data_IF_992117397125
#
_entry.id   IF_992117397125
#
_cell.length_a   1.000
_cell.length_b   1.000
_cell.length_c   1.000
_cell.angle_alpha   90.00
_cell.angle_beta   90.00
_cell.angle_gamma   90.00
#
_symmetry.space_group_name_H-M   'P 1'
#
loop_
_entity.id
_entity.type
_entity.pdbx_description
1 polymer ?
#
# COMPACT_ATOMS: atom_id res chain seq x y z
N UNK A 1 -20.46 -6.16 19.51
CA UNK A 1 -21.14 -4.55 19.94
C UNK A 1 -22.55 -3.78 19.27
N UNK A 2 -23.35 -3.76 20.09
CA UNK A 2 -24.48 -3.21 19.26
C UNK A 2 -24.47 -2.25 18.83
N UNK A 3 -23.96 -1.02 19.44
CA UNK A 3 -23.95 0.09 18.66
C UNK A 3 -23.11 0.21 17.38
N UNK A 4 -21.94 -0.68 17.75
CA UNK A 4 -21.14 -0.23 16.22
C UNK A 4 -21.42 -0.58 14.38
N UNK A 5 -22.11 -2.14 15.33
CA UNK A 5 -23.31 -3.09 14.17
C UNK A 5 -24.24 -2.14 13.44
N UNK A 6 -25.03 -1.33 14.50
CA UNK A 6 -26.06 -0.03 14.26
C UNK A 6 -25.38 1.05 13.38
N UNK A 7 -24.56 1.20 13.76
CA UNK A 7 -23.71 2.49 12.66
C UNK A 7 -22.96 2.02 11.49
N UNK A 8 -22.86 0.97 11.49
CA UNK A 8 -22.44 -0.29 10.25
C UNK A 8 -23.62 -0.59 9.18
N UNK A 9 -25.17 -0.60 9.85
CA UNK A 9 -26.36 -0.82 9.19
C UNK A 9 -25.95 -0.24 7.40
N UNK A 10 -25.67 0.86 7.67
CA UNK A 10 -25.80 2.03 6.18
C UNK A 10 -24.79 1.52 5.68
N UNK A 11 -22.84 1.04 6.17
CA UNK A 11 -21.78 0.33 5.51
C UNK A 11 -22.22 -0.05 4.22
N UNK A 12 -22.05 -0.01 2.98
CA UNK A 12 -21.59 -0.54 1.75
C UNK A 12 -20.90 -2.11 2.19
N UNK A 13 -20.84 -3.19 1.70
CA UNK A 13 -20.60 -4.25 2.08
C UNK A 13 -20.01 -5.29 0.98
N UNK A 14 -18.90 -6.00 1.16
CA UNK A 14 -18.33 -7.27 0.57
C UNK A 14 -18.14 -7.63 1.11
N UNK A 15 -18.45 -9.30 0.45
CA UNK A 15 -18.54 -10.90 1.68
C UNK A 15 -19.19 -10.59 3.08
N UNK A 16 -19.81 -9.43 2.73
CA UNK A 16 -20.67 -9.59 4.66
C UNK A 16 -19.72 -8.39 5.27
N UNK A 17 -18.69 -7.74 5.23
CA UNK A 17 -17.90 -6.82 5.93
C UNK A 17 -18.01 -5.72 5.11
N UNK A 18 -17.82 -4.20 6.10
CA UNK A 18 -18.02 -3.04 5.52
C UNK A 18 -16.89 -2.69 4.25
N UNK A 19 -17.17 -2.02 3.27
CA UNK A 19 -15.74 -1.45 2.33
C UNK A 19 -15.62 -0.36 3.01
N UNK A 20 -14.02 -0.24 2.93
CA UNK A 20 -13.18 0.42 3.27
C UNK A 20 -12.20 1.07 1.94
N UNK A 21 -12.41 2.10 1.91
CA UNK A 21 -10.98 3.33 1.29
C UNK A 21 -10.17 3.27 1.43
N UNK A 22 -9.36 3.61 0.91
CA UNK A 22 -7.96 3.11 0.85
C UNK A 22 -6.59 4.53 2.26
N UNK A 23 -7.41 5.24 3.03
CA UNK A 23 -7.73 5.80 3.94
C UNK A 23 -8.29 5.46 5.07
N UNK A 24 -8.47 4.04 5.08
CA UNK A 24 -9.25 3.56 5.85
C UNK A 24 -10.60 4.23 6.09
N UNK A 25 -11.33 5.32 5.60
CA UNK A 25 -12.90 5.38 5.74
C UNK A 25 -13.69 4.14 5.42
N UNK A 26 -14.65 4.04 6.11
CA UNK A 26 -15.52 3.36 5.93
C UNK A 26 -16.79 3.80 4.62
N UNK A 27 -16.78 3.12 3.01
CA UNK A 27 -17.74 3.55 3.12
C UNK A 27 -19.43 3.08 2.85
N UNK A 28 -19.85 4.51 2.63
CA UNK A 28 -21.32 4.23 3.06
C UNK A 28 -22.45 4.50 1.75
N UNK A 29 -23.14 4.04 1.56
CA UNK A 29 -24.18 4.22 0.25
C UNK A 29 -25.02 5.23 0.85
N UNK A 30 -25.69 5.69 2.16
CA UNK A 30 -26.15 6.80 2.73
C UNK A 30 -25.55 7.51 2.97
N UNK A 31 -26.07 9.07 3.30
CA UNK A 31 -25.08 9.99 3.77
C UNK A 31 -25.21 10.41 5.05
N UNK A 32 -24.34 10.34 5.45
CA UNK A 32 -23.11 10.44 6.82
C UNK A 32 -23.03 11.87 7.04
N UNK A 33 -22.90 12.35 8.31
CA UNK A 33 -22.65 13.63 8.84
C UNK A 33 -21.23 13.67 8.66
N UNK A 34 -19.95 12.45 8.70
CA UNK A 34 -19.01 12.74 8.31
C UNK A 34 -18.24 11.68 8.24
N UNK A 35 -17.22 11.27 7.88
CA UNK A 35 -16.11 10.10 7.66
C UNK A 35 -16.19 9.21 9.30
N UNK A 36 -16.28 7.92 8.78
CA UNK A 36 -16.06 6.64 9.93
C UNK A 36 -14.63 6.09 9.54
N UNK A 37 -13.85 5.98 10.79
CA UNK A 37 -12.68 4.98 9.88
C UNK A 37 -12.72 4.01 11.01
N UNK A 38 -12.09 3.15 10.46
CA UNK A 38 -12.25 1.85 10.79
C UNK A 38 -10.28 1.14 11.37
N UNK A 39 -10.33 0.92 12.60
CA UNK A 39 -8.85 0.45 13.35
C UNK A 39 -9.11 -1.07 13.38
N UNK A 40 -8.39 -1.53 12.81
CA UNK A 40 -7.94 -3.23 13.35
C UNK A 40 -9.01 -3.83 13.13
N UNK A 41 -9.88 -3.76 11.64
CA UNK A 41 -11.07 -4.13 11.60
C UNK A 41 -11.02 -5.17 10.02
N UNK A 42 -9.82 -4.91 9.64
CA UNK A 42 -10.07 -4.98 7.79
C UNK A 42 -9.45 -6.23 7.62
N UNK A 43 -9.60 -7.15 8.69
CA UNK A 43 -8.79 -8.95 8.30
C UNK A 43 -8.92 -9.38 6.86
N UNK A 44 -9.71 -8.76 6.20
CA UNK A 44 -10.22 -9.43 5.26
C UNK A 44 -10.01 -8.36 3.83
N UNK A 45 -9.74 -6.91 4.01
CA UNK A 45 -9.76 -6.24 3.46
C UNK A 45 -8.35 -5.33 2.85
N UNK A 46 -7.93 -5.62 3.87
CA UNK A 46 -5.94 -4.90 4.18
C UNK A 46 -5.44 -6.10 4.27
N UNK A 47 -5.91 -7.56 4.40
CA UNK A 47 -4.79 -8.59 4.83
C UNK A 47 -4.98 -8.78 5.91
N UNK A 48 -3.66 -9.87 6.13
CA UNK A 48 -2.92 -10.56 7.60
C UNK A 48 -2.86 -8.47 8.40
N UNK A 49 -1.90 -7.63 7.55
CA UNK A 49 -2.07 -6.40 8.34
C UNK A 49 -2.08 -5.46 9.37
N UNK A 50 -4.05 -6.05 9.29
CA UNK A 50 -4.84 -4.91 10.49
C UNK A 50 -4.73 -5.07 11.69
N UNK A 51 -3.68 -5.75 12.30
CA UNK A 51 -3.66 -5.84 13.60
C UNK A 51 -2.04 -5.98 13.66
N UNK A 52 -1.15 -5.83 12.51
CA UNK A 52 0.18 -5.49 12.68
C UNK A 52 0.75 -4.10 13.46
N UNK A 53 1.37 -4.24 14.53
CA UNK A 53 1.81 -2.67 15.67
C UNK A 53 2.99 -1.88 14.68
N UNK A 54 3.65 -2.60 13.80
CA UNK A 54 4.64 -1.93 12.67
C UNK A 54 3.97 -1.00 11.98
N UNK A 55 2.52 -1.32 11.64
CA UNK A 55 1.94 -0.48 10.47
C UNK A 55 1.19 0.48 10.95
N UNK A 56 1.10 0.54 12.75
CA UNK A 56 -0.03 1.83 13.15
C UNK A 56 0.47 3.00 12.76
N UNK A 57 1.58 3.72 12.76
CA UNK A 57 1.74 4.49 12.50
C UNK A 57 1.29 5.32 10.93
N UNK A 58 1.81 4.04 9.68
CA UNK A 58 1.51 4.25 8.52
C UNK A 58 -0.27 4.68 8.24
N UNK A 59 -0.98 3.83 8.96
CA UNK A 59 -2.45 3.78 8.72
C UNK A 59 -3.22 5.08 9.89
N UNK A 60 -2.22 5.81 10.76
CA UNK A 60 -2.59 6.54 11.27
C UNK A 60 -2.23 7.91 10.56
N UNK A 61 -0.96 7.88 9.80
CA UNK A 61 -0.76 8.78 8.69
C UNK A 61 -2.02 9.06 7.71
N UNK A 62 -2.59 8.59 7.22
CA UNK A 62 -3.21 8.10 6.14
C UNK A 62 -4.80 8.75 7.19
N UNK A 63 -5.31 8.36 7.99
CA UNK A 63 -6.41 8.43 8.75
C UNK A 63 -6.31 10.45 8.74
N UNK A 64 -5.55 10.97 9.86
CA UNK A 64 -4.89 12.12 9.92
C UNK A 64 -4.68 13.19 9.05
N UNK A 65 -4.10 12.97 7.76
CA UNK A 65 -4.15 13.59 6.64
C UNK A 65 -5.48 13.99 6.08
N UNK A 66 -6.26 12.67 5.91
CA UNK A 66 -7.86 12.66 5.27
C UNK A 66 -8.36 12.78 6.02
N UNK A 67 -8.80 13.17 7.87
CA UNK A 67 -9.43 13.94 8.37
C UNK A 67 -9.11 15.54 8.73
N UNK A 68 -7.75 16.13 8.06
CA UNK A 68 -7.25 17.12 8.09
C UNK A 68 -7.51 17.97 6.70
N UNK A 69 -7.72 16.99 5.77
CA UNK A 69 -7.64 17.24 4.34
C UNK A 69 -6.28 18.39 3.36
N UNK A 70 -5.53 17.41 4.40
CA UNK A 70 -3.88 17.95 3.55
C UNK A 70 -3.11 16.89 4.37
N UNK A 71 -2.08 16.63 3.98
CA UNK A 71 -0.70 16.04 4.06
C UNK A 71 0.11 17.12 5.32
N UNK A 72 -0.26 16.47 6.28
CA UNK A 72 0.27 17.02 7.57
C UNK A 72 1.90 15.59 7.96
N UNK A 73 1.15 14.57 7.91
CA UNK A 73 2.54 13.16 7.79
C UNK A 73 2.85 13.07 6.24
N UNK A 74 3.82 13.10 6.17
CA UNK A 74 4.28 12.44 4.56
C UNK A 74 3.54 11.28 4.27
N UNK A 75 3.41 11.63 2.84
CA UNK A 75 3.02 10.61 2.32
C UNK A 75 4.07 8.88 1.81
N UNK A 76 3.65 7.80 2.14
CA UNK A 76 4.69 6.72 2.15
C UNK A 76 4.08 6.08 1.48
N UNK A 77 4.40 6.00 0.12
CA UNK A 77 3.65 5.14 -0.94
C UNK A 77 3.65 3.69 -0.70
N UNK A 78 2.75 2.93 -1.24
CA UNK A 78 2.82 1.80 -0.83
C UNK A 78 3.43 0.21 -1.44
N UNK A 79 4.48 1.21 -1.82
CA UNK A 79 5.31 0.66 -2.62
C UNK A 79 5.75 -1.20 -1.54
N UNK A 80 5.76 -2.45 -2.00
CA UNK A 80 6.08 -3.32 -1.43
C UNK A 80 7.94 -3.23 -1.61
N UNK A 81 8.88 -3.95 0.12
CA UNK A 81 9.89 -3.71 -0.13
C UNK A 81 10.54 -4.65 -1.29
N UNK A 82 9.81 -5.59 -1.68
CA UNK A 82 10.19 -7.02 -2.84
C UNK A 82 10.10 -5.98 -4.32
N UNK A 83 9.63 -4.82 -4.28
CA UNK A 83 9.69 -3.95 -5.75
C UNK A 83 10.16 -3.59 -5.97
N UNK A 84 10.84 -2.89 -5.07
CA UNK A 84 12.31 -2.11 -4.67
C UNK A 84 14.13 -2.99 -5.32
N UNK A 85 13.49 -4.18 -4.81
CA UNK A 85 14.86 -5.47 -4.86
C UNK A 85 14.66 -5.50 -6.64
N UNK A 86 13.55 -5.71 -7.23
CA UNK A 86 13.60 -6.26 -8.77
C UNK A 86 14.24 -4.75 -9.18
N UNK A 87 13.96 -3.98 -9.09
CA UNK A 87 14.42 -2.50 -9.55
C UNK A 87 15.95 -2.70 -9.57
N UNK A 88 16.85 -3.17 -8.51
CA UNK A 88 17.91 -2.86 -8.24
C UNK A 88 19.04 -4.31 -8.81
N UNK A 89 17.99 -5.17 -8.84
CA UNK A 89 18.59 -6.59 -9.97
C UNK A 89 18.48 -6.43 -11.29
N UNK A 90 17.98 -5.09 -11.71
CA UNK A 90 18.12 -4.73 -13.05
C UNK A 90 18.66 -3.86 -13.44
N UNK A 91 19.71 -2.85 -12.99
CA UNK A 91 20.52 -2.49 -12.73
C UNK A 91 21.71 -2.76 -12.50
N UNK A 92 21.84 -3.86 -11.98
CA UNK A 92 23.08 -4.56 -11.45
C UNK A 92 23.63 -5.76 -12.69
N UNK A 93 22.46 -5.99 -13.37
CA UNK A 93 22.89 -6.87 -15.05
C UNK A 93 22.82 -5.83 -15.81
N UNK A 94 23.62 -4.40 -15.82
CA UNK A 94 23.37 -4.05 -17.11
C UNK A 94 25.11 -3.73 -17.30
N UNK A 95 26.05 -4.12 -16.48
CA UNK A 95 27.45 -3.74 -16.16
C UNK A 95 28.62 -5.11 -16.72
N UNK A 96 27.70 -5.98 -17.70
CA UNK A 96 28.30 -7.17 -18.13
C UNK A 96 28.04 -7.28 -19.50
N UNK A 97 28.94 -6.12 -20.52
CA UNK A 97 28.61 -6.38 -21.84
C UNK A 97 29.90 -4.87 -22.39
N UNK A 98 30.94 -5.58 -21.94
CA UNK A 98 31.93 -5.02 -22.43
C UNK A 98 33.42 -5.66 -22.56
N UNK A 99 33.69 -6.87 -23.47
CA UNK A 99 34.52 -7.61 -23.83
C UNK A 99 35.82 -6.87 -23.99
N UNK A 100 36.46 -6.70 -24.24
CA UNK A 100 37.72 -6.23 -25.30
C UNK A 100 37.89 -7.18 -26.32
N UNK A 101 37.61 -6.38 -27.55
CA UNK A 101 38.15 -7.43 -29.14
C UNK A 101 39.42 -7.67 -29.03
N UNK A 102 39.96 -8.91 -28.63
CA UNK A 102 41.95 -8.90 -28.81
C UNK A 102 41.55 -9.48 -30.55
N UNK A 103 42.10 -8.24 -31.60
CA UNK A 103 41.91 -8.52 -33.08
C UNK A 103 43.58 -9.47 -33.19
N UNK A 104 42.96 -10.34 -33.77
CA UNK A 104 44.26 -11.37 -34.35
C UNK A 104 44.65 -11.45 -35.74
N UNK A 105 46.07 -10.96 -35.87
CA UNK A 105 46.60 -10.76 -37.06
C UNK A 105 46.77 -12.64 -37.46
N UNK A 106 46.69 -12.37 -38.93
CA UNK A 106 46.96 -13.85 -39.52
C UNK A 106 48.57 -13.69 -39.92
N UNK A 107 49.63 -14.97 -39.31
CA UNK A 107 50.83 -15.28 -39.58
C UNK A 107 50.86 -15.80 -41.47
N UNK A 108 51.51 -14.82 -42.14
CA UNK A 108 52.15 -15.41 -43.46
C UNK A 108 52.95 -16.72 -43.85
N UNK A 109 52.82 -17.26 -44.24
CA UNK A 109 53.56 -18.38 -45.43
C UNK A 109 54.91 -19.18 -44.76
#
# INVERSE_FOLDING_TARGET
MPFVQKLLDGASREDGLPTLDPDYAVRFDASMPGPVYLQSQSRVQHGLQSVNLSLVAHRNSRIINSLLGRAFYPDVPDRQLLDSLEDQETEAGSILCDAPQASRQPAVA
#
